data_IF_928238498443
#
_entry.id   IF_928238498443
#
_cell.length_a   1.000
_cell.length_b   1.000
_cell.length_c   1.000
_cell.angle_alpha   90.00
_cell.angle_beta   90.00
_cell.angle_gamma   90.00
#
_symmetry.space_group_name_H-M   'P 1'
#
loop_
_entity.id
_entity.type
_entity.pdbx_description
1 polymer ?
#
# COMPACT_ATOMS: atom_id res chain seq x y z
N UNK A 1 -8.09 15.18 4.11
CA UNK A 1 -9.59 14.03 4.32
C UNK A 1 -9.05 14.20 5.79
N UNK A 2 -10.18 14.26 6.98
CA UNK A 2 -10.42 14.14 7.70
C UNK A 2 -11.60 12.98 7.69
N UNK A 3 -11.76 11.97 8.79
CA UNK A 3 -12.15 10.70 9.35
C UNK A 3 -13.76 10.40 8.92
N UNK A 4 -14.50 12.00 8.99
CA UNK A 4 -15.60 12.31 8.67
C UNK A 4 -16.33 12.01 7.20
N UNK A 5 -15.12 11.79 6.02
CA UNK A 5 -15.58 11.82 5.11
C UNK A 5 -15.36 10.57 4.72
N UNK A 6 -14.86 9.61 5.24
CA UNK A 6 -14.56 8.75 5.06
C UNK A 6 -15.85 7.41 5.29
N UNK A 7 -16.66 7.98 6.61
CA UNK A 7 -17.87 7.88 6.58
C UNK A 7 -19.35 7.90 5.93
N UNK A 8 -19.25 9.06 5.12
CA UNK A 8 -20.19 9.35 4.12
C UNK A 8 -20.23 8.73 2.83
N UNK A 9 -19.27 7.41 2.59
CA UNK A 9 -19.48 6.83 1.49
C UNK A 9 -19.48 4.93 1.54
N UNK A 10 -19.79 5.03 2.72
CA UNK A 10 -20.30 3.94 3.51
C UNK A 10 -21.72 3.83 3.57
N UNK A 11 -22.57 4.59 3.25
CA UNK A 11 -23.93 4.46 3.07
C UNK A 11 -24.46 4.25 1.70
N UNK A 12 -24.92 3.34 1.84
CA UNK A 12 -25.96 2.53 0.37
C UNK A 12 -26.33 3.74 -0.71
N UNK A 13 -26.59 5.18 -0.20
CA UNK A 13 -27.43 5.51 -0.86
C UNK A 13 -26.09 6.19 -1.45
N UNK A 14 -25.08 6.83 -1.34
CA UNK A 14 -23.83 7.63 -1.30
C UNK A 14 -23.10 6.53 -2.20
N UNK A 15 -23.08 5.24 -2.16
CA UNK A 15 -22.59 4.41 -3.57
C UNK A 15 -23.29 4.36 -4.29
N UNK A 16 -24.79 4.65 -4.13
CA UNK A 16 -25.73 4.40 -5.39
C UNK A 16 -25.64 5.76 -6.27
N UNK A 17 -24.97 7.22 -5.34
CA UNK A 17 -24.97 8.27 -5.73
C UNK A 17 -23.50 8.15 -7.15
N UNK A 18 -22.78 7.58 -6.86
CA UNK A 18 -21.44 7.04 -7.28
C UNK A 18 -21.58 6.21 -8.91
N UNK A 19 -22.16 5.16 -8.06
CA UNK A 19 -22.24 4.24 -9.13
C UNK A 19 -23.25 3.73 -9.55
N UNK A 20 -24.32 4.04 -9.19
CA UNK A 20 -25.94 3.93 -9.46
C UNK A 20 -25.64 2.10 -9.32
N UNK A 21 -26.90 1.75 -10.06
CA UNK A 21 -27.25 0.07 -9.44
C UNK A 21 -26.22 -0.41 -10.48
N UNK A 22 -25.03 -1.56 -10.08
CA UNK A 22 -24.90 -2.20 -11.68
C UNK A 22 -25.33 -3.67 -11.06
N UNK A 23 -25.81 -4.43 -12.12
CA UNK A 23 -26.34 -5.46 -12.43
C UNK A 23 -25.20 -5.87 -13.11
N UNK A 24 -24.96 -7.53 -11.90
CA UNK A 24 -23.67 -8.08 -12.51
C UNK A 24 -24.37 -9.73 -13.29
N UNK A 25 -23.84 -9.92 -14.17
CA UNK A 25 -24.38 -11.01 -15.04
C UNK A 25 -23.04 -12.23 -14.58
N UNK A 26 -23.37 -12.81 -13.31
CA UNK A 26 -22.41 -13.69 -12.67
C UNK A 26 -21.35 -14.72 -14.28
N UNK A 27 -22.32 -15.32 -15.05
CA UNK A 27 -21.71 -15.92 -16.23
C UNK A 27 -21.09 -15.32 -16.84
N UNK A 28 -20.52 -14.26 -16.93
CA UNK A 28 -19.71 -13.57 -18.10
C UNK A 28 -18.33 -12.91 -16.98
N UNK A 29 -18.75 -13.32 -15.75
CA UNK A 29 -17.38 -12.45 -15.01
C UNK A 29 -16.28 -13.41 -15.00
N UNK A 30 -14.98 -13.39 -15.05
CA UNK A 30 -13.88 -14.92 -15.11
C UNK A 30 -13.02 -14.04 -13.79
N UNK A 31 -12.72 -12.66 -13.70
CA UNK A 31 -11.70 -12.20 -12.86
C UNK A 31 -12.54 -11.64 -11.37
N UNK A 32 -12.09 -11.83 -10.44
CA UNK A 32 -11.98 -11.40 -9.22
C UNK A 32 -10.43 -10.82 -8.63
N UNK A 33 -10.55 -9.38 -8.89
CA UNK A 33 -9.51 -8.45 -8.57
C UNK A 33 -9.51 -8.43 -7.21
N UNK A 34 -8.51 -8.09 -6.43
CA UNK A 34 -8.27 -7.79 -5.15
C UNK A 34 -7.77 -6.92 -4.94
N UNK A 35 -7.82 -5.67 -3.78
CA UNK A 35 -6.82 -4.94 -3.05
C UNK A 35 -6.62 -5.90 -1.76
N UNK A 36 -5.06 -5.60 -1.75
CA UNK A 36 -4.34 -5.82 -0.05
C UNK A 36 -4.83 -5.37 1.04
N UNK A 37 -4.95 -4.27 1.13
CA UNK A 37 -4.43 -3.31 2.31
C UNK A 37 -5.67 -3.05 2.82
N UNK A 38 -6.26 -3.05 3.65
CA UNK A 38 -7.81 -2.91 4.15
C UNK A 38 -8.81 -4.13 3.67
N UNK A 39 -8.21 -4.73 2.93
CA UNK A 39 -9.51 -6.13 2.38
C UNK A 39 -8.92 -7.25 2.68
N UNK A 40 -7.85 -7.83 2.24
CA UNK A 40 -7.21 -8.94 2.84
C UNK A 40 -6.61 -8.82 4.38
N UNK A 41 -6.07 -8.11 4.28
CA UNK A 41 -5.28 -7.28 5.30
C UNK A 41 -6.00 -6.27 6.43
N UNK A 42 -5.88 -5.73 7.31
CA UNK A 42 -6.46 -5.19 8.08
C UNK A 42 -5.15 -3.93 7.95
N UNK A 43 -5.81 -2.40 7.64
CA UNK A 43 -5.02 -1.42 7.95
C UNK A 43 -3.53 -1.54 9.03
N UNK A 44 -2.41 -1.39 8.67
CA UNK A 44 -1.50 -1.10 9.65
C UNK A 44 -1.29 0.57 9.47
N UNK A 45 -0.68 0.58 11.45
CA UNK A 45 0.11 2.01 11.55
C UNK A 45 1.53 1.53 11.33
N UNK A 46 2.49 0.44 11.00
CA UNK A 46 3.63 0.37 11.20
C UNK A 46 4.38 1.42 10.80
N UNK A 47 4.44 1.96 9.54
CA UNK A 47 4.87 2.96 8.99
C UNK A 47 4.85 4.39 9.85
N UNK A 48 4.05 4.90 10.64
CA UNK A 48 3.42 5.54 11.71
C UNK A 48 4.55 5.77 12.89
N UNK A 49 4.21 4.27 13.42
CA UNK A 49 5.25 3.83 14.66
C UNK A 49 6.80 4.25 14.20
N UNK A 50 7.35 3.39 12.83
CA UNK A 50 8.89 3.17 12.62
C UNK A 50 9.07 5.04 12.71
N UNK A 51 8.22 6.06 12.06
CA UNK A 51 8.34 7.90 12.19
C UNK A 51 8.47 8.19 13.09
N UNK A 52 7.52 7.76 14.53
CA UNK A 52 7.61 7.66 15.88
C UNK A 52 9.06 7.57 16.05
N UNK A 53 9.05 6.60 16.00
CA UNK A 53 10.33 5.85 16.37
C UNK A 53 11.78 6.91 16.04
N UNK A 54 11.85 6.88 15.30
CA UNK A 54 12.54 7.97 14.13
C UNK A 54 12.72 9.54 14.90
N UNK A 55 11.50 10.05 15.43
CA UNK A 55 11.83 11.09 15.91
C UNK A 55 12.24 11.17 17.52
N UNK A 56 11.69 10.20 18.21
CA UNK A 56 12.04 9.88 19.59
C UNK A 56 13.64 9.58 19.46
N UNK A 57 14.17 8.40 18.84
CA UNK A 57 15.79 8.39 18.94
C UNK A 57 16.39 9.10 18.33
N UNK A 58 16.31 9.78 17.29
CA UNK A 58 17.09 10.76 16.70
C UNK A 58 17.17 11.77 16.93
N UNK A 59 15.69 12.00 18.04
CA UNK A 59 15.23 13.86 18.28
C UNK A 59 14.85 14.67 16.98
N UNK A 60 13.88 14.00 16.44
CA UNK A 60 13.97 14.79 14.81
C UNK A 60 12.81 15.28 15.40
N UNK A 61 11.78 15.78 14.21
CA UNK A 61 10.39 15.53 14.03
C UNK A 61 10.05 16.01 12.69
N UNK A 62 10.00 14.61 12.02
CA UNK A 62 9.16 14.60 10.90
C UNK A 62 7.48 14.41 10.90
N UNK A 63 7.27 16.05 10.20
CA UNK A 63 5.97 16.38 10.09
C UNK A 63 4.97 15.82 9.09
N UNK A 64 3.97 15.01 9.23
CA UNK A 64 2.79 14.48 8.21
C UNK A 64 2.21 15.45 7.14
N UNK A 65 2.37 16.67 7.38
CA UNK A 65 2.17 17.15 7.00
C UNK A 65 3.12 18.21 6.08
N UNK A 66 3.86 18.24 6.10
CA UNK A 66 5.28 18.78 5.14
C UNK A 66 5.34 17.99 4.19
N UNK A 67 5.01 18.72 2.90
CA UNK A 67 4.77 18.87 1.49
C UNK A 67 6.18 18.10 0.98
N UNK A 68 7.21 17.80 1.35
CA UNK A 68 8.29 16.67 1.26
C UNK A 68 8.11 15.30 1.96
N UNK A 69 7.39 15.40 2.25
CA UNK A 69 6.90 14.06 3.36
C UNK A 69 6.29 13.40 2.75
N UNK A 70 5.15 14.37 2.08
CA UNK A 70 3.91 13.68 1.47
C UNK A 70 4.42 13.37 0.13
N UNK A 71 5.30 13.77 -0.75
CA UNK A 71 5.94 13.67 -1.84
C UNK A 71 6.86 12.60 -2.03
N UNK A 72 7.34 12.06 -0.75
CA UNK A 72 8.15 11.41 -0.33
C UNK A 72 7.63 9.98 -0.59
N UNK A 73 6.72 9.88 0.80
CA UNK A 73 5.26 9.23 0.78
C UNK A 73 4.85 8.82 -0.29
N UNK A 74 4.36 9.38 -1.20
CA UNK A 74 3.56 9.56 -2.75
C UNK A 74 4.21 8.53 -3.94
N UNK A 75 5.90 8.74 -3.80
CA UNK A 75 6.69 7.88 -4.67
C UNK A 75 7.09 6.43 -4.24
N UNK A 76 6.95 6.28 -2.73
CA UNK A 76 7.05 5.18 -2.22
C UNK A 76 5.91 4.46 -2.48
N UNK A 77 4.59 5.01 -2.28
CA UNK A 77 3.40 4.16 -2.59
C UNK A 77 3.58 4.07 -4.34
N UNK A 78 4.19 5.03 -4.97
CA UNK A 78 4.38 4.48 -6.56
C UNK A 78 5.31 3.21 -6.65
N UNK A 79 5.72 2.70 -5.95
CA UNK A 79 7.07 2.11 -6.43
C UNK A 79 8.62 3.06 -6.54
N UNK A 80 8.23 4.36 -7.01
CA UNK A 80 9.44 4.89 -7.57
C UNK A 80 10.96 5.15 -6.91
N UNK A 81 10.23 5.28 -5.06
CA UNK A 81 11.09 4.45 -4.13
C UNK A 81 11.25 3.59 -3.72
N UNK A 82 12.49 2.92 -3.47
CA UNK A 82 12.54 1.95 -2.21
C UNK A 82 12.32 2.21 -0.75
N UNK A 83 12.39 1.35 -0.14
CA UNK A 83 12.31 1.94 1.46
C UNK A 83 13.22 2.15 1.90
N UNK A 84 14.42 1.99 1.09
CA UNK A 84 15.81 2.53 1.86
C UNK A 84 15.83 3.79 1.27
N UNK A 85 15.46 4.10 0.11
CA UNK A 85 16.03 5.32 -0.56
C UNK A 85 14.55 6.30 -0.01
N UNK A 86 13.99 5.99 0.61
CA UNK A 86 12.78 6.82 1.48
C UNK A 86 13.41 7.11 2.81
N UNK A 87 13.79 6.05 3.41
CA UNK A 87 14.38 6.26 4.82
C UNK A 87 16.47 7.71 4.73
N UNK A 88 16.57 7.20 3.70
CA UNK A 88 17.79 8.25 2.93
C UNK A 88 17.28 9.52 3.16
N UNK A 89 16.40 9.88 2.43
CA UNK A 89 16.05 11.02 2.07
C UNK A 89 15.16 11.85 2.90
N UNK A 90 14.54 11.03 4.30
CA UNK A 90 14.14 11.61 5.03
C UNK A 90 15.00 12.05 5.94
N UNK A 91 16.05 11.43 6.36
CA UNK A 91 17.22 11.23 7.07
C UNK A 91 17.84 12.84 6.63
N UNK A 92 17.83 12.45 5.15
CA UNK A 92 19.04 14.07 4.71
C UNK A 92 18.24 15.10 5.33
N UNK A 93 17.18 14.92 4.93
CA UNK A 93 16.04 16.65 4.99
C UNK A 93 16.30 16.57 6.79
N UNK A 94 15.49 15.50 7.67
CA UNK A 94 14.99 16.21 9.24
C UNK A 94 16.55 15.68 10.05
N UNK A 95 17.15 14.97 9.47
CA UNK A 95 18.43 15.17 10.55
C UNK A 95 19.79 15.66 10.00
N UNK A 96 20.78 15.36 9.04
CA UNK A 96 21.59 16.00 8.47
C UNK A 96 21.68 17.21 7.96
N UNK A 97 20.36 17.95 7.45
CA UNK A 97 20.47 19.32 7.06
C UNK A 97 20.29 20.25 8.38
N UNK A 98 19.85 19.58 9.53
CA UNK A 98 19.91 21.05 10.98
C UNK A 98 20.59 20.20 11.48
N UNK A 99 22.16 18.92 11.08
CA UNK A 99 23.38 19.04 11.56
C UNK A 99 24.20 19.98 11.18
N UNK A 100 23.91 20.45 9.89
CA UNK A 100 25.03 20.57 8.96
C UNK A 100 25.07 22.68 9.84
N UNK A 101 23.56 23.12 9.74
CA UNK A 101 23.38 24.29 10.62
C UNK A 101 24.05 24.86 11.93
N UNK A 102 24.53 23.85 12.29
CA UNK A 102 25.20 23.68 13.96
C UNK A 102 26.69 23.37 14.20
N UNK A 103 27.43 24.29 13.66
CA UNK A 103 28.99 24.25 12.82
C UNK A 103 29.36 24.58 13.90
N UNK A 104 29.53 23.91 14.92
CA UNK A 104 30.90 23.81 15.75
C UNK A 104 30.48 22.46 16.59
N UNK A 105 31.54 21.23 16.17
CA UNK A 105 31.65 19.75 16.63
C UNK A 105 32.70 19.19 16.56
N UNK A 106 33.95 18.97 17.72
CA UNK A 106 34.79 18.71 17.22
C UNK A 106 34.58 16.57 17.05
N UNK A 107 33.74 16.18 16.86
CA UNK A 107 33.63 14.84 16.73
C UNK A 107 33.16 14.69 15.54
N UNK A 108 33.01 13.55 14.70
CA UNK A 108 32.95 13.38 13.97
C UNK A 108 31.22 12.65 13.66
N UNK A 109 30.81 13.10 12.42
CA UNK A 109 28.80 13.01 12.37
C UNK A 109 28.12 11.67 12.88
N UNK A 110 27.70 11.48 13.90
CA UNK A 110 26.84 10.24 14.48
C UNK A 110 26.31 9.78 12.78
N UNK A 111 26.69 9.11 12.30
CA UNK A 111 25.98 8.43 10.94
C UNK A 111 24.64 7.56 11.36
N UNK A 112 23.31 7.50 10.84
CA UNK A 112 22.74 7.07 11.29
C UNK A 112 22.66 5.42 10.68
N UNK A 113 22.38 4.36 11.71
CA UNK A 113 22.26 2.80 11.27
C UNK A 113 20.74 3.05 10.55
N UNK A 114 20.87 3.03 8.71
CA UNK A 114 20.06 3.11 8.44
C UNK A 114 19.40 1.41 8.34
N UNK A 115 20.31 0.34 8.53
CA UNK A 115 19.76 -1.06 8.12
C UNK A 115 19.22 -1.41 9.84
N UNK A 116 19.39 -0.78 10.42
CA UNK A 116 18.73 -1.20 11.58
C UNK A 116 17.05 -0.64 11.73
N UNK A 117 16.86 0.40 11.18
CA UNK A 117 15.39 0.89 10.98
C UNK A 117 14.96 0.06 9.89
N UNK A 118 15.83 -0.10 8.88
CA UNK A 118 14.75 -1.24 7.46
C UNK A 118 14.37 -2.10 8.52
N UNK A 119 15.37 -2.80 9.12
CA UNK A 119 15.11 -4.08 9.76
C UNK A 119 13.80 -4.18 10.69
N UNK A 120 13.55 -3.03 11.28
CA UNK A 120 13.10 -2.46 12.26
C UNK A 120 11.34 -2.37 12.29
N UNK A 121 11.27 -2.06 11.25
CA UNK A 121 10.08 -2.04 10.11
C UNK A 121 9.82 -2.73 9.54
N UNK A 122 10.63 -4.12 8.64
CA UNK A 122 10.21 -4.89 8.09
C UNK A 122 9.71 -6.08 9.64
N UNK A 123 10.70 -6.24 10.28
CA UNK A 123 10.13 -7.49 11.94
C UNK A 123 8.84 -6.51 12.17
N UNK A 124 8.72 -5.01 12.15
CA UNK A 124 6.94 -4.59 12.46
C UNK A 124 6.14 -4.90 11.56
N UNK A 125 6.52 -4.85 10.31
CA UNK A 125 5.55 -5.18 9.69
C UNK A 125 4.89 -6.81 9.59
N UNK A 126 5.99 -7.70 9.86
CA UNK A 126 5.69 -9.13 9.42
C UNK A 126 4.79 -9.41 10.98
N UNK A 127 5.22 -9.02 12.25
CA UNK A 127 4.82 -9.06 13.50
C UNK A 127 3.38 -8.51 13.72
N UNK A 128 2.42 -7.15 12.68
CA UNK A 128 1.56 -7.03 13.29
C UNK A 128 0.66 -7.05 11.94
N UNK A 129 1.13 -7.41 11.17
CA UNK A 129 0.20 -7.94 9.68
C UNK A 129 -0.32 -9.62 9.86
N UNK A 130 -1.19 -9.48 9.41
CA UNK A 130 -2.07 -10.97 9.39
C UNK A 130 -3.06 -11.41 8.17
N UNK A 131 -3.04 -12.22 7.52
CA UNK A 131 -4.10 -12.18 6.36
C UNK A 131 -5.49 -12.50 7.06
N UNK A 132 -6.61 -12.03 6.54
CA UNK A 132 -7.61 -12.47 6.78
C UNK A 132 -8.32 -13.77 6.75
N UNK A 133 -8.54 -14.46 7.75
CA UNK A 133 -8.80 -16.17 7.55
C UNK A 133 -10.18 -16.46 6.76
N UNK A 134 -10.99 -15.73 6.89
CA UNK A 134 -12.13 -15.22 6.00
C UNK A 134 -12.04 -14.56 4.58
N UNK A 135 -11.08 -13.93 4.48
CA UNK A 135 -10.76 -13.73 3.09
C UNK A 135 -10.09 -14.71 2.38
N UNK A 136 -9.36 -15.62 2.81
CA UNK A 136 -8.80 -16.54 2.82
C UNK A 136 -9.43 -17.46 1.95
N UNK A 137 -10.82 -17.74 3.05
CA UNK A 137 -11.62 -18.60 2.68
C UNK A 137 -12.83 -18.09 1.41
N UNK A 138 -13.02 -17.35 1.51
CA UNK A 138 -13.76 -16.50 -0.02
C UNK A 138 -13.04 -16.95 -1.12
N UNK A 139 -11.55 -16.55 -1.17
CA UNK A 139 -10.67 -16.66 -2.36
C UNK A 139 -10.78 -18.02 -2.83
N UNK A 140 -10.60 -18.86 -2.04
CA UNK A 140 -11.35 -20.78 -2.01
C UNK A 140 -12.27 -20.98 -2.56
N UNK A 141 -13.41 -20.23 -1.86
CA UNK A 141 -14.52 -20.69 -2.95
C UNK A 141 -14.96 -20.11 -4.24
N UNK A 142 -14.41 -19.27 -4.15
CA UNK A 142 -14.21 -18.23 -6.02
C UNK A 142 -13.08 -19.44 -6.90
N UNK A 143 -12.21 -20.04 -6.34
CA UNK A 143 -11.28 -20.91 -7.14
C UNK A 143 -12.04 -22.20 -7.34
N UNK A 144 -12.79 -22.38 -6.19
CA UNK A 144 -13.44 -23.85 -6.20
C UNK A 144 -14.65 -23.71 -7.59
N UNK A 145 -15.36 -22.09 -7.21
CA UNK A 145 -16.44 -22.13 -8.69
C UNK A 145 -15.31 -21.26 -9.89
N UNK A 146 -14.44 -22.00 -10.59
CA UNK A 146 -13.30 -21.40 -11.22
C UNK A 146 -13.56 -20.11 -11.78
N UNK A 147 -13.28 -19.15 -10.54
CA UNK A 147 -13.19 -17.80 -11.00
C UNK A 147 -11.54 -17.89 -10.97
N UNK A 148 -10.88 -16.89 -11.72
CA UNK A 148 -9.38 -16.19 -11.39
C UNK A 148 -9.35 -15.64 -10.56
N UNK A 149 -8.88 -15.26 -9.17
CA UNK A 149 -8.60 -14.55 -8.36
C UNK A 149 -7.19 -13.90 -9.12
N UNK A 150 -7.31 -12.72 -8.79
CA UNK A 150 -5.92 -11.31 -8.87
C UNK A 150 -6.08 -10.70 -8.02
N UNK A 151 -4.62 -10.67 -7.35
CA UNK A 151 -4.00 -9.11 -6.47
C UNK A 151 -3.52 -7.98 -7.63
N UNK A 152 -4.29 -6.61 -7.22
CA UNK A 152 -3.96 -5.51 -7.73
C UNK A 152 -3.69 -4.42 -6.32
N UNK A 153 -2.43 -4.06 -5.75
CA UNK A 153 -2.28 -3.74 -5.08
C UNK A 153 -1.32 -2.51 -4.77
N UNK A 154 -1.32 -1.72 -3.89
CA UNK A 154 -0.39 -0.67 -3.94
C UNK A 154 0.58 -0.50 -2.71
N UNK A 155 1.82 -1.42 -2.46
CA UNK A 155 2.07 -1.87 -1.37
C UNK A 155 3.71 -1.37 -1.73
N UNK A 156 4.68 -1.19 -0.59
CA UNK A 156 6.02 -0.62 -0.43
C UNK A 156 6.82 -2.13 -0.49
N UNK A 157 7.90 -2.44 -0.99
CA UNK A 157 8.97 -2.83 -1.21
C UNK A 157 9.12 -4.11 -0.20
N UNK A 158 9.49 -3.45 0.91
CA UNK A 158 9.62 -3.95 2.46
C UNK A 158 8.21 -4.85 2.59
N UNK A 159 7.11 -4.08 2.38
CA UNK A 159 5.44 -4.62 3.30
C UNK A 159 5.49 -6.12 2.19
N UNK A 160 5.90 -6.35 0.35
CA UNK A 160 5.79 -7.10 -0.73
C UNK A 160 6.85 -8.24 -0.27
N UNK A 161 7.86 -7.82 0.18
CA UNK A 161 8.89 -8.83 0.79
C UNK A 161 8.14 -9.86 1.58
N UNK A 162 8.02 -8.98 2.70
CA UNK A 162 7.23 -9.86 4.00
C UNK A 162 6.47 -10.15 3.77
N UNK A 163 4.77 -10.16 2.83
CA UNK A 163 3.74 -10.84 2.52
C UNK A 163 4.29 -12.34 1.64
N UNK A 164 4.93 -12.14 0.85
CA UNK A 164 5.80 -13.20 0.12
C UNK A 164 6.54 -14.37 0.76
N UNK A 165 7.19 -13.81 1.76
CA UNK A 165 8.52 -14.49 2.55
C UNK A 165 7.00 -15.47 3.48
N UNK A 166 6.08 -14.99 3.52
CA UNK A 166 5.00 -15.79 4.38
C UNK A 166 3.58 -16.49 3.15
N UNK A 167 3.77 -16.27 2.16
CA UNK A 167 2.83 -16.99 1.27
C UNK A 167 1.72 -16.49 1.15
N UNK A 168 1.59 -15.04 1.66
CA UNK A 168 0.31 -14.42 1.45
C UNK A 168 -0.24 -13.97 -0.03
N UNK A 169 1.01 -13.93 -0.65
CA UNK A 169 0.58 -14.36 -2.08
C UNK A 169 0.26 -15.47 -2.93
N UNK A 170 0.38 -16.51 -2.30
CA UNK A 170 0.08 -17.62 -2.83
C UNK A 170 -1.35 -18.11 -3.36
N UNK A 171 -2.25 -17.51 -2.82
CA UNK A 171 -3.58 -17.56 -2.96
C UNK A 171 -4.54 -17.31 -4.16
N UNK A 172 -3.27 -16.25 -4.80
CA UNK A 172 -3.62 -15.40 -5.87
C UNK A 172 -3.01 -15.91 -6.93
N UNK A 173 -3.97 -16.43 -8.26
CA UNK A 173 -3.57 -16.88 -9.33
C UNK A 173 -2.53 -15.56 -10.24
N UNK A 174 -3.00 -14.33 -10.03
CA UNK A 174 -1.53 -13.49 -10.35
C UNK A 174 -1.54 -12.37 -9.40
N UNK A 175 -0.38 -11.85 -9.69
CA UNK A 175 -0.15 -10.76 -9.08
C UNK A 175 0.36 -9.26 -9.01
N UNK A 176 -0.13 -8.15 -9.17
CA UNK A 176 -0.07 -6.69 -9.57
C UNK A 176 0.52 -5.89 -8.60
N UNK A 177 1.62 -5.89 -7.92
CA UNK A 177 2.29 -4.91 -6.89
C UNK A 177 2.93 -3.95 -7.57
N UNK A 178 2.25 -2.65 -7.09
CA UNK A 178 3.41 -1.06 -7.54
C UNK A 178 4.35 -1.06 -7.87
N UNK A 179 5.04 -1.69 -6.28
CA UNK A 179 6.16 -1.32 -6.12
C UNK A 179 7.18 -2.60 -7.50
N UNK A 180 6.46 -3.21 -7.91
CA UNK A 180 6.97 -4.18 -8.89
C UNK A 180 6.85 -3.55 -10.67
N UNK A 181 5.57 -2.96 -10.71
CA UNK A 181 5.31 -2.70 -12.13
C UNK A 181 5.54 -0.57 -11.98
N UNK A 182 5.62 -0.11 -11.30
CA UNK A 182 5.61 1.30 -11.34
C UNK A 182 4.65 1.79 -11.68
N UNK A 183 3.36 1.65 -11.17
CA UNK A 183 1.73 1.82 -11.60
C UNK A 183 1.12 1.75 -10.35
N UNK A 184 0.61 3.29 -9.77
CA UNK A 184 -0.26 2.64 -8.87
C UNK A 184 -1.95 3.32 -8.87
N UNK A 185 -2.63 2.87 -8.10
CA UNK A 185 -3.78 3.21 -8.11
C UNK A 185 -4.01 4.67 -7.18
N UNK A 186 -4.70 5.49 -7.71
CA UNK A 186 -6.01 5.08 -8.80
C UNK A 186 -5.90 5.93 -9.84
N UNK A 187 -4.23 6.00 -10.39
CA UNK A 187 -3.91 6.59 -12.09
C UNK A 187 -4.63 5.19 -12.90
N UNK A 188 -4.90 5.74 -13.99
CA UNK A 188 -6.17 4.47 -14.71
C UNK A 188 -4.95 4.28 -15.17
N UNK A 189 -3.72 4.52 -15.53
CA UNK A 189 -3.03 3.27 -16.33
C UNK A 189 -2.55 1.86 -15.94
N UNK A 190 -2.68 1.76 -14.50
CA UNK A 190 -2.30 0.63 -13.81
C UNK A 190 -3.32 -0.31 -13.87
N UNK A 191 -4.66 0.33 -14.33
CA UNK A 191 -6.01 -0.59 -14.43
C UNK A 191 -6.10 -1.40 -16.02
N UNK A 192 -5.52 -0.36 -17.16
CA UNK A 192 -5.08 -0.72 -17.96
C UNK A 192 -3.90 -1.63 -18.48
N UNK A 193 -3.20 -1.58 -17.68
CA UNK A 193 -2.20 -2.22 -17.54
C UNK A 193 -2.43 -3.63 -17.05
N UNK A 194 -3.14 -3.98 -16.03
CA UNK A 194 -3.74 -5.12 -15.35
C UNK A 194 -4.32 -5.90 -16.48
N UNK A 195 -5.48 -5.24 -16.94
CA UNK A 195 -6.67 -5.93 -18.07
C UNK A 195 -5.66 -6.53 -19.15
N UNK A 196 -4.51 -5.43 -19.69
CA UNK A 196 -3.93 -5.91 -20.75
C UNK A 196 -3.18 -7.29 -20.64
N UNK A 197 -2.67 -6.96 -19.20
CA UNK A 197 -2.11 -8.46 -19.01
C UNK A 197 -2.95 -9.55 -18.31
N UNK A 198 -4.40 -9.71 -18.04
CA UNK A 198 -4.94 -10.38 -18.15
C UNK A 198 -5.91 -11.00 -19.24
N UNK A 199 -5.62 -9.87 -20.55
CA UNK A 199 -6.44 -9.89 -21.66
C UNK A 199 -7.66 -10.25 -21.84
N UNK A 200 -8.28 -9.54 -20.41
CA UNK A 200 -9.58 -9.00 -19.84
C UNK A 200 -10.28 -8.08 -20.29
N UNK A 201 -11.94 -8.13 -20.74
CA UNK A 201 -12.74 -7.08 -20.85
C UNK A 201 -13.05 -6.47 -19.57
N UNK A 202 -12.54 -5.15 -19.27
CA UNK A 202 -13.58 -4.62 -17.86
C UNK A 202 -14.72 -5.35 -17.43
N UNK A 203 -16.01 -5.55 -18.19
CA UNK A 203 -17.30 -5.98 -17.75
C UNK A 203 -17.06 -7.26 -17.54
N UNK A 204 -15.56 -8.43 -17.82
CA UNK A 204 -15.57 -9.43 -17.01
C UNK A 204 -15.07 -9.98 -15.88
N UNK A 205 -14.85 -8.55 -14.99
CA UNK A 205 -13.97 -8.16 -13.85
C UNK A 205 -15.12 -7.91 -13.05
N UNK A 206 -14.48 -8.27 -11.72
CA UNK A 206 -15.32 -7.65 -10.42
C UNK A 206 -14.08 -7.30 -9.75
N UNK A 207 -13.50 -6.13 -9.23
CA UNK A 207 -12.93 -5.13 -8.95
C UNK A 207 -12.88 -4.85 -7.32
N UNK A 208 -12.38 -5.57 -5.83
CA UNK A 208 -12.69 -5.10 -4.56
C UNK A 208 -11.47 -4.16 -4.08
N UNK A 209 -11.73 -3.22 -3.75
CA UNK A 209 -11.05 -1.90 -2.68
C UNK A 209 -11.90 -1.42 -1.68
N UNK A 210 -11.14 -1.27 -0.41
CA UNK A 210 -11.61 -0.68 0.44
C UNK A 210 -11.91 0.90 0.11
N UNK A 211 -11.09 1.55 -0.69
CA UNK A 211 -11.60 2.79 -1.30
C UNK A 211 -11.56 3.12 -2.38
N UNK A 212 -12.96 4.09 -1.63
CA UNK A 212 -13.27 4.95 -3.41
C UNK A 212 -13.05 5.29 -4.40
N UNK A 213 -12.03 6.07 -3.86
CA UNK A 213 -11.45 6.76 -5.00
C UNK A 213 -10.36 5.98 -5.73
N UNK A 214 -10.08 4.30 -5.41
CA UNK A 214 -9.90 3.30 -6.49
C UNK A 214 -11.24 2.71 -7.27
N UNK A 215 -11.85 3.18 -6.87
CA UNK A 215 -13.04 2.22 -7.27
C UNK A 215 -13.91 3.17 -8.62
N UNK A 216 -13.38 4.44 -8.73
CA UNK A 216 -13.99 5.65 -9.79
C UNK A 216 -13.62 5.55 -11.23
N UNK A 217 -11.48 5.45 -10.89
CA UNK A 217 -11.86 5.35 -12.14
C UNK A 217 -12.06 4.31 -13.51
#
# INVERSE_FOLDING_TARGET
>A
MTDENVKRYCEPEALAEVFGCQIVNLDKIKYFIFDFGGVMVPSSNVLKNLLDLLNTDLKISIHYQDPLYKKLKRRLSAGILSSREFLVLLLDKYYYSKQNSVKQRALPEKKVNIDYYLELWFNMYCRFTHLSPKMEEIVHHLHNSRFRVVLLSNVYDIYAKGNNLRGFYDIFDETFLSNEIGLKKPDIEQYRYVLEKLSADPHECIFVDDKLKNLVP
#
